data_IF_613977873608
#
_entry.id   IF_613977873608
#
_cell.length_a   1.000
_cell.length_b   1.000
_cell.length_c   1.000
_cell.angle_alpha   90.00
_cell.angle_beta   90.00
_cell.angle_gamma   90.00
#
_symmetry.space_group_name_H-M   'P 1'
#
loop_
_entity.id
_entity.type
_entity.pdbx_description
1 polymer ?
#
# COMPACT_ATOMS: atom_id res chain seq x y z
N UNK A 1 16.89 -11.05 -3.39
CA UNK A 1 16.38 -10.23 -3.53
C UNK A 1 14.99 -10.71 -4.40
N UNK A 2 13.69 -11.28 -4.77
CA UNK A 2 13.41 -11.35 -5.61
C UNK A 2 12.84 -9.92 -6.33
N UNK A 3 13.35 -10.36 -7.75
CA UNK A 3 13.02 -8.69 -8.76
C UNK A 3 11.66 -8.62 -8.86
N UNK A 4 11.40 -7.67 -8.55
CA UNK A 4 10.26 -6.49 -8.68
C UNK A 4 10.23 -6.01 -9.69
N UNK A 5 8.88 -6.04 -10.69
CA UNK A 5 8.44 -4.98 -11.77
C UNK A 5 8.01 -3.71 -11.28
N UNK A 6 8.38 -2.57 -11.49
CA UNK A 6 7.63 -1.33 -11.48
C UNK A 6 6.76 -1.23 -12.97
N UNK A 7 5.45 -0.76 -12.06
CA UNK A 7 4.14 -0.76 -13.24
C UNK A 7 3.72 0.51 -12.97
N UNK A 8 3.95 1.67 -13.45
CA UNK A 8 3.50 2.95 -13.12
C UNK A 8 4.64 3.69 -12.01
N UNK A 9 3.98 3.89 -10.65
CA UNK A 9 4.79 4.17 -9.51
C UNK A 9 4.86 3.07 -8.77
N UNK A 10 4.03 2.01 -9.06
CA UNK A 10 4.40 1.04 -7.58
C UNK A 10 4.99 -0.27 -8.50
N UNK A 11 5.36 -1.46 -7.14
CA UNK A 11 5.99 -2.28 -7.19
C UNK A 11 5.36 -3.35 -7.37
N UNK A 12 5.87 -4.31 -8.04
CA UNK A 12 4.91 -6.32 -7.75
C UNK A 12 6.50 -6.90 -7.68
N UNK A 13 6.17 -7.61 -6.58
CA UNK A 13 7.04 -8.65 -6.84
C UNK A 13 6.73 -10.02 -7.24
N UNK A 14 8.15 -10.27 -8.17
CA UNK A 14 7.71 -11.42 -8.69
C UNK A 14 7.69 -12.39 -7.97
N UNK A 15 6.85 -13.65 -8.61
CA UNK A 15 7.04 -15.20 -8.06
C UNK A 15 5.92 -15.06 -7.05
N UNK A 16 5.02 -14.13 -7.19
CA UNK A 16 3.78 -13.66 -6.45
C UNK A 16 2.29 -13.89 -7.41
N UNK A 17 1.44 -14.72 -7.54
CA UNK A 17 0.07 -14.42 -8.46
C UNK A 17 -0.61 -13.07 -8.43
N UNK A 18 -0.86 -12.65 -8.77
CA UNK A 18 -2.29 -11.53 -8.99
C UNK A 18 -3.24 -11.81 -9.57
N UNK A 19 -4.56 -11.19 -8.37
CA UNK A 19 -6.20 -11.14 -9.11
C UNK A 19 -6.02 -9.48 -9.42
N UNK A 20 -6.06 -9.13 -10.71
CA UNK A 20 -6.15 -7.72 -11.04
C UNK A 20 -7.46 -7.01 -10.57
N UNK A 21 -8.45 -7.77 -10.77
CA UNK A 21 -9.80 -6.86 -10.55
C UNK A 21 -9.87 -7.31 -9.23
N UNK A 22 -9.75 -8.08 -8.29
CA UNK A 22 -9.97 -8.01 -6.25
C UNK A 22 -8.68 -7.59 -5.94
N UNK A 23 -8.25 -6.57 -6.75
CA UNK A 23 -6.51 -6.33 -5.97
C UNK A 23 -5.79 -6.74 -5.11
N UNK A 24 -6.08 -8.24 -5.15
CA UNK A 24 -5.19 -9.24 -4.05
C UNK A 24 -4.00 -9.58 -5.24
N UNK A 25 -3.02 -10.00 -4.26
CA UNK A 25 -2.22 -11.48 -4.47
C UNK A 25 -1.77 -12.88 -3.80
N UNK A 26 -1.52 -13.54 -4.24
CA UNK A 26 -1.50 -14.84 -3.74
C UNK A 26 0.10 -15.73 -4.08
N UNK A 27 0.39 -16.02 -2.85
CA UNK A 27 1.69 -16.67 -2.29
C UNK A 27 1.23 -18.40 -2.10
N UNK A 28 1.68 -19.29 -3.46
CA UNK A 28 1.49 -20.24 -2.60
C UNK A 28 2.87 -20.96 -1.72
N UNK A 29 2.54 -21.07 -0.27
CA UNK A 29 3.26 -21.98 0.74
C UNK A 29 2.90 -23.34 0.83
N UNK A 30 3.51 -24.53 0.35
CA UNK A 30 3.24 -25.70 0.12
C UNK A 30 1.63 -26.16 -0.26
N UNK A 31 0.91 -26.77 0.89
CA UNK A 31 -0.50 -26.87 -0.18
C UNK A 31 -1.38 -25.90 0.27
N UNK A 32 -1.22 -24.47 1.12
CA UNK A 32 -1.80 -23.58 1.51
C UNK A 32 -1.80 -22.29 0.56
N UNK A 33 -2.20 -20.98 0.24
CA UNK A 33 -2.06 -19.80 -0.06
C UNK A 33 -2.32 -18.70 0.71
N UNK A 34 -1.02 -17.83 0.74
CA UNK A 34 -1.16 -16.62 1.74
C UNK A 34 -2.03 -15.68 0.55
N UNK A 35 -2.80 -15.30 0.91
CA UNK A 35 -3.54 -13.94 0.72
C UNK A 35 -3.19 -11.89 1.32
N UNK A 36 -3.03 -11.29 0.19
CA UNK A 36 -2.86 -10.12 0.32
C UNK A 36 -3.51 -9.17 -0.20
N UNK A 37 -3.25 -7.85 0.09
CA UNK A 37 -3.93 -6.95 -0.87
C UNK A 37 -2.58 -6.14 -1.75
N UNK A 38 -3.31 -5.88 -3.14
CA UNK A 38 -2.00 -5.52 -3.95
C UNK A 38 -1.92 -4.10 -3.85
N UNK A 39 -0.13 -3.33 -4.83
CA UNK A 39 -0.11 -2.18 -3.83
C UNK A 39 -1.05 -0.80 -4.28
N UNK A 40 -1.75 -1.15 -5.67
CA UNK A 40 -2.68 -0.35 -6.46
C UNK A 40 -3.91 0.17 -5.44
N UNK A 41 -4.79 -1.19 -4.90
CA UNK A 41 -5.93 -0.89 -3.87
C UNK A 41 -5.18 -0.76 -3.04
N UNK A 42 -4.23 -0.46 -2.25
CA UNK A 42 -3.51 0.26 -0.72
C UNK A 42 -3.71 1.32 -1.10
N UNK A 43 -2.73 1.77 -2.33
CA UNK A 43 -2.69 3.27 -2.41
C UNK A 43 -3.90 3.97 -2.67
N UNK A 44 -5.05 3.77 -3.49
CA UNK A 44 -5.99 4.06 -3.72
C UNK A 44 -6.91 4.24 -2.40
N UNK A 45 -6.97 3.66 -1.67
CA UNK A 45 -7.84 2.91 -0.64
C UNK A 45 -7.35 4.18 0.69
N UNK A 46 -6.34 4.93 0.72
CA UNK A 46 -5.40 5.59 1.58
C UNK A 46 -5.02 4.63 3.09
N UNK A 47 -4.61 4.90 4.23
CA UNK A 47 -3.97 4.32 5.61
C UNK A 47 -5.60 3.50 5.93
N UNK A 48 -5.83 2.55 5.62
CA UNK A 48 -6.36 1.59 6.27
C UNK A 48 -7.25 1.42 7.65
N UNK A 49 -8.10 1.81 8.20
CA UNK A 49 -8.79 2.14 8.72
C UNK A 49 -9.42 1.07 9.55
N UNK A 50 -9.50 0.40 9.03
CA UNK A 50 -10.38 -0.97 9.43
C UNK A 50 -10.12 -2.53 8.59
N UNK A 51 -9.90 -3.64 9.43
CA UNK A 51 -9.98 -4.70 8.74
C UNK A 51 -10.72 -6.29 9.29
N UNK A 52 -11.79 -6.72 8.42
CA UNK A 52 -12.70 -7.47 8.91
C UNK A 52 -12.25 -8.64 8.45
N UNK A 53 -12.39 -9.94 8.70
CA UNK A 53 -12.25 -11.09 8.47
C UNK A 53 -12.98 -12.30 8.51
N UNK A 54 -13.37 -13.10 7.67
CA UNK A 54 -14.56 -14.28 7.99
C UNK A 54 -13.59 -15.17 9.08
N UNK A 55 -14.50 -15.90 9.63
CA UNK A 55 -13.65 -16.89 10.76
C UNK A 55 -12.86 -18.24 10.31
N UNK A 56 -11.88 -18.73 10.65
CA UNK A 56 -11.41 -19.89 10.38
C UNK A 56 -12.45 -20.96 10.25
N UNK A 57 -12.00 -22.04 9.15
CA UNK A 57 -12.88 -23.05 8.82
C UNK A 57 -14.29 -22.75 8.26
N UNK A 58 -14.35 -21.27 7.81
CA UNK A 58 -15.33 -20.92 6.90
C UNK A 58 -14.63 -21.12 5.48
N UNK A 59 -15.90 -22.27 4.49
CA UNK A 59 -15.83 -22.39 3.32
C UNK A 59 -16.07 -20.81 2.25
N UNK A 60 -15.52 -20.66 1.39
CA UNK A 60 -15.76 -19.73 0.32
C UNK A 60 -15.66 -19.81 -0.47
N UNK A 61 -16.61 -19.45 -1.74
CA UNK A 61 -16.54 -19.79 -3.02
C UNK A 61 -15.76 -19.06 -4.12
N UNK A 62 -14.91 -18.83 -5.07
CA UNK A 62 -14.65 -17.71 -6.41
C UNK A 62 -14.93 -16.73 -6.18
N UNK A 63 -14.27 -15.43 -5.97
CA UNK A 63 -15.52 -14.53 -6.18
C UNK A 63 -16.06 -13.89 -5.17
N UNK A 64 -16.24 -14.98 -3.89
CA UNK A 64 -16.98 -13.92 -2.86
C UNK A 64 -16.27 -13.85 -1.50
N UNK A 65 -16.63 -13.06 -0.61
CA UNK A 65 -16.25 -12.50 0.46
C UNK A 65 -14.77 -13.34 0.99
N UNK A 66 -13.92 -13.08 1.52
CA UNK A 66 -12.78 -13.22 2.60
C UNK A 66 -12.71 -12.38 3.91
N UNK A 67 -13.60 -11.37 3.47
CA UNK A 67 -13.18 -10.10 4.34
C UNK A 67 -13.84 -9.15 3.91
N UNK A 68 -13.26 -7.67 4.37
CA UNK A 68 -13.56 -6.57 3.99
C UNK A 68 -12.68 -5.91 4.73
N UNK A 69 -11.81 -4.56 3.74
CA UNK A 69 -10.70 -3.54 4.44
C UNK A 69 -11.86 -2.31 3.81
N UNK A 70 -11.16 -1.17 5.02
CA UNK A 70 -11.86 0.41 4.75
C UNK A 70 -10.21 1.04 4.94
N UNK A 71 -10.82 2.02 3.92
CA UNK A 71 -9.47 3.49 4.56
C UNK A 71 -10.50 4.46 4.08
N UNK A 72 -9.65 5.57 4.55
CA UNK A 72 -10.59 7.16 4.25
C UNK A 72 -11.20 7.38 2.87
N UNK A 73 -10.70 6.72 1.68
CA UNK A 73 -11.03 6.90 0.05
C UNK A 73 -11.94 5.89 0.02
N UNK A 74 -11.56 4.57 0.36
CA UNK A 74 -12.08 3.55 -0.61
C UNK A 74 -12.84 2.05 0.81
N UNK A 75 -13.28 1.44 0.33
CA UNK A 75 -14.41 0.66 1.09
C UNK A 75 -14.08 -0.74 -0.12
N UNK A 76 -13.75 -1.63 0.42
CA UNK A 76 -13.50 -3.43 -0.43
C UNK A 76 -13.89 -4.46 0.16
N UNK A 77 -14.34 -4.99 -0.60
CA UNK A 77 -14.22 -6.51 -0.15
C UNK A 77 -13.21 -7.41 -0.85
N UNK A 78 -12.22 -7.70 0.11
CA UNK A 78 -11.49 -9.09 0.16
C UNK A 78 -12.24 -10.15 -0.61
N UNK A 79 -11.75 -10.54 -1.84
CA UNK A 79 -12.52 -11.99 -2.74
C UNK A 79 -11.68 -13.35 -2.72
N UNK A 80 -12.37 -14.03 -2.57
CA UNK A 80 -11.24 -15.56 -2.96
C UNK A 80 -10.91 -15.70 -4.43
N UNK A 81 -9.55 -15.87 -4.63
CA UNK A 81 -9.24 -15.66 -6.09
C UNK A 81 -9.76 -17.60 -6.68
N UNK A 82 -9.81 -18.20 -5.60
CA UNK A 82 -10.55 -19.96 -6.08
C UNK A 82 -11.80 -19.98 -5.00
N UNK A 83 -12.58 -21.05 -5.09
CA UNK A 83 -12.76 -21.85 -4.10
C UNK A 83 -12.20 -22.15 -2.95
N UNK A 84 -12.17 -22.04 -1.36
CA UNK A 84 -11.32 -22.54 -0.43
C UNK A 84 -12.10 -22.65 0.88
N UNK A 85 -11.27 -23.14 1.81
CA UNK A 85 -11.32 -22.86 3.10
C UNK A 85 -10.18 -21.91 3.51
N UNK A 86 -10.58 -21.36 4.85
CA UNK A 86 -10.04 -20.25 5.22
C UNK A 86 -9.25 -21.63 6.33
N UNK A 87 -7.80 -21.36 6.26
CA UNK A 87 -6.98 -22.05 7.12
C UNK A 87 -5.74 -21.03 8.48
N UNK A 88 -6.53 -19.84 8.58
CA UNK A 88 -5.75 -18.60 8.93
C UNK A 88 -6.45 -17.28 8.58
N UNK A 89 -6.06 -16.26 9.45
CA UNK A 89 -6.12 -14.82 9.64
C UNK A 89 -5.48 -14.56 10.41
N UNK A 90 -4.93 -13.04 9.68
CA UNK A 90 -3.99 -12.24 10.27
C UNK A 90 -4.54 -11.46 11.55
N UNK A 91 -4.61 -11.83 12.43
CA UNK A 91 -5.28 -11.35 14.02
C UNK A 91 -4.08 -9.98 14.15
N UNK A 92 -3.49 -9.76 14.28
CA UNK A 92 -3.12 -7.97 13.96
C UNK A 92 -3.60 -6.65 12.84
N UNK A 93 -4.21 -7.55 11.92
CA UNK A 93 -4.55 -6.25 11.15
C UNK A 93 -6.05 -5.83 12.05
N UNK A 94 -6.82 -6.49 12.82
CA UNK A 94 -7.63 -6.07 14.02
C UNK A 94 -7.23 -4.53 14.96
N UNK A 95 -5.92 -4.68 15.56
CA UNK A 95 -5.14 -3.64 15.97
C UNK A 95 -4.17 -2.80 15.44
N UNK A 96 -4.02 -3.08 14.17
CA UNK A 96 -2.87 -2.52 13.35
C UNK A 96 -3.38 -2.69 11.55
N UNK A 97 -4.82 -2.20 11.06
CA UNK A 97 -4.96 -2.15 10.05
C UNK A 97 -3.64 -1.82 8.91
N UNK A 98 -3.25 -0.59 9.41
CA UNK A 98 -2.03 -0.10 8.42
C UNK A 98 -0.89 -1.16 8.11
N UNK A 99 -0.35 -2.12 8.45
CA UNK A 99 0.25 -3.17 8.17
C UNK A 99 -0.17 -3.78 6.86
N UNK A 100 -1.08 -4.07 6.45
CA UNK A 100 -1.35 -3.73 4.73
C UNK A 100 -1.12 -2.91 4.12
N UNK A 101 -0.96 -1.69 4.36
CA UNK A 101 -0.24 -0.84 3.24
C UNK A 101 1.17 -0.63 3.97
N UNK A 102 1.90 -0.64 4.91
CA UNK A 102 3.34 -0.80 5.20
C UNK A 102 3.98 -1.56 4.80
N UNK A 103 3.52 -2.65 4.59
CA UNK A 103 4.30 -4.12 5.05
C UNK A 103 3.51 -5.49 4.00
N UNK A 104 2.72 -4.82 2.56
CA UNK A 104 1.80 -5.38 2.22
C UNK A 104 2.01 -7.00 1.38
N UNK A 105 3.55 -7.04 1.21
CA UNK A 105 3.92 -8.50 1.04
C UNK A 105 4.57 -9.12 2.00
N UNK A 106 4.84 -8.36 3.36
CA UNK A 106 5.19 -9.54 4.55
C UNK A 106 4.51 -9.15 5.66
N UNK A 107 4.26 -8.46 6.62
CA UNK A 107 3.02 -9.15 8.20
C UNK A 107 2.03 -8.25 7.07
N UNK A 108 1.55 -8.01 6.25
CA UNK A 108 0.32 -7.07 6.11
C UNK A 108 -0.69 -8.34 5.71
N UNK A 109 -0.17 -9.45 5.34
CA UNK A 109 -1.17 -10.54 4.76
C UNK A 109 -2.41 -10.76 5.45
N UNK A 110 -3.08 -11.35 4.09
CA UNK A 110 -5.15 -11.36 4.68
C UNK A 110 -5.11 -12.27 5.61
N UNK A 111 -5.02 -13.52 4.46
CA UNK A 111 -5.72 -14.85 4.97
C UNK A 111 -4.61 -15.90 4.68
N UNK A 112 -4.68 -16.85 5.40
CA UNK A 112 -4.19 -18.10 4.60
C UNK A 112 -5.34 -19.09 4.44
N UNK A 113 -5.41 -19.27 3.54
CA UNK A 113 -6.63 -20.70 2.64
C UNK A 113 -5.85 -21.96 2.11
N UNK A 114 -6.56 -22.66 1.84
CA UNK A 114 -6.73 -23.99 1.43
C UNK A 114 -7.97 -24.06 -0.23
N UNK A 115 -7.14 -24.33 -1.11
CA UNK A 115 -7.49 -24.29 -2.32
C UNK A 115 -8.46 -25.93 -2.32
N UNK A 116 -10.10 -26.03 -2.88
CA UNK A 116 -10.86 -26.97 -2.39
C UNK A 116 -11.19 -26.92 -4.71
N UNK A 117 -10.48 -26.01 -5.65
CA UNK A 117 -11.39 -26.71 -6.56
C UNK A 117 -9.74 -25.88 -7.25
N UNK A 118 -9.74 -26.58 -8.53
CA UNK A 118 -8.83 -25.93 -9.67
C UNK A 118 -8.80 -24.52 -10.12
N UNK A 119 -10.44 -23.92 -10.49
CA UNK A 119 -10.39 -23.24 -10.71
C UNK A 119 -10.24 -21.84 -10.06
N UNK A 120 -9.17 -21.10 -11.11
CA UNK A 120 -8.64 -19.79 -10.17
C UNK A 120 -8.35 -18.63 -11.25
N UNK A 121 -8.63 -17.15 -10.37
CA UNK A 121 -8.75 -15.83 -11.22
C UNK A 121 -7.01 -15.63 -11.03
N UNK A 122 -6.34 -15.95 -10.02
CA UNK A 122 -4.77 -14.84 -10.45
C UNK A 122 -4.08 -15.82 -11.13
N UNK A 123 -3.10 -14.78 -11.67
CA UNK A 123 -2.06 -14.81 -12.91
C UNK A 123 -0.71 -14.51 -12.38
N UNK A 124 -0.18 -15.41 -12.86
CA UNK A 124 1.59 -14.84 -12.39
C UNK A 124 1.91 -13.57 -13.00
N UNK A 125 2.81 -12.72 -12.74
CA UNK A 125 3.03 -11.23 -12.76
C UNK A 125 3.36 -11.35 -14.29
N UNK A 126 4.13 -11.99 -15.03
CA UNK A 126 3.90 -12.14 -16.79
C UNK A 126 2.89 -11.97 -17.29
N UNK A 127 2.04 -12.79 -17.04
CA UNK A 127 0.46 -12.63 -17.51
C UNK A 127 -0.58 -11.79 -17.16
N UNK A 128 -0.51 -11.27 -15.92
CA UNK A 128 -0.86 -10.10 -15.12
C UNK A 128 -0.43 -8.57 -15.25
N UNK A 129 0.92 -8.55 -16.21
CA UNK A 129 1.38 -6.90 -16.34
C UNK A 129 0.53 -6.21 -17.15
N UNK A 130 0.37 -6.05 -18.16
CA UNK A 130 -0.34 -5.50 -19.31
C UNK A 130 -1.86 -5.37 -18.42
N UNK A 131 -2.20 -6.28 -17.85
CA UNK A 131 -3.62 -5.63 -16.77
C UNK A 131 -3.53 -4.32 -15.82
N UNK A 132 -2.65 -5.02 -15.07
CA UNK A 132 -1.82 -3.93 -14.12
C UNK A 132 -1.81 -2.84 -14.50
N UNK A 133 -1.26 -2.78 -15.56
CA UNK A 133 -0.37 -1.04 -16.43
C UNK A 133 -1.69 -0.44 -16.99
N UNK A 134 -2.90 -0.94 -17.50
CA UNK A 134 -3.85 -0.47 -17.67
C UNK A 134 -4.95 -0.14 -16.66
N UNK A 135 -4.42 -0.83 -15.38
CA UNK A 135 -5.52 -0.78 -14.49
C UNK A 135 -5.15 0.30 -13.92
N UNK A 136 -3.82 1.04 -13.22
CA UNK A 136 -3.25 1.28 -12.53
C UNK A 136 -3.09 3.04 -13.61
N UNK A 137 -2.54 2.78 -14.21
CA UNK A 137 -2.83 4.13 -15.24
C UNK A 137 -4.24 4.60 -14.93
N UNK A 138 -5.30 3.77 -15.74
CA UNK A 138 -7.08 4.16 -15.70
C UNK A 138 -7.15 5.17 -14.21
N UNK A 139 -6.57 4.42 -13.09
CA UNK A 139 -6.87 4.96 -11.68
C UNK A 139 -5.84 6.15 -10.85
N UNK A 140 -4.92 6.69 -11.94
CA UNK A 140 -4.18 7.32 -11.73
C UNK A 140 -3.12 7.01 -9.95
N UNK A 141 -2.88 5.77 -9.86
CA UNK A 141 -2.47 5.26 -8.95
C UNK A 141 -0.88 6.03 -8.72
N UNK A 142 -0.49 6.54 -7.21
CA UNK A 142 0.48 7.23 -6.86
C UNK A 142 1.02 6.20 -6.08
N UNK A 143 2.37 5.29 -6.03
CA UNK A 143 2.64 4.37 -5.05
C UNK A 143 4.00 5.24 -4.76
N UNK A 144 4.32 5.22 -3.40
CA UNK A 144 5.64 6.54 -2.93
C UNK A 144 6.50 4.89 -2.13
N UNK A 145 8.09 4.99 -2.34
CA UNK A 145 8.56 5.20 -1.48
C UNK A 145 8.27 3.84 -0.13
N UNK A 146 7.38 4.83 0.53
CA UNK A 146 6.92 4.53 1.87
C UNK A 146 5.13 5.11 1.53
N UNK A 147 4.60 4.73 2.47
CA UNK A 147 3.45 4.24 2.81
C UNK A 147 3.22 5.48 3.94
N UNK A 148 2.67 6.50 3.69
CA UNK A 148 2.78 7.72 4.47
C UNK A 148 1.55 7.56 5.92
N UNK A 149 1.62 7.84 6.88
CA UNK A 149 0.86 7.92 8.12
C UNK A 149 0.18 9.26 8.11
N UNK A 150 0.48 10.55 7.53
CA UNK A 150 0.06 11.76 7.41
C UNK A 150 0.23 12.30 6.20
N UNK A 151 -1.05 12.88 5.35
CA UNK A 151 -0.52 13.96 4.16
C UNK A 151 -0.52 15.20 4.88
N UNK A 152 0.24 16.33 3.96
CA UNK A 152 0.46 17.74 3.97
C UNK A 152 0.06 17.82 2.93
N UNK A 153 -1.04 18.94 2.41
CA UNK A 153 -1.27 19.49 1.06
C UNK A 153 -0.97 21.24 1.01
N UNK A 154 0.15 21.22 1.19
CA UNK A 154 0.41 22.97 1.48
C UNK A 154 1.06 23.85 -0.29
N UNK A 155 -0.36 23.60 -0.99
CA UNK A 155 -0.41 24.52 -2.05
C UNK A 155 -0.60 26.30 -1.81
N UNK A 156 0.26 26.91 -2.17
CA UNK A 156 0.26 28.22 -2.35
C UNK A 156 0.80 29.00 -1.09
N UNK A 157 1.55 27.92 -0.44
CA UNK A 157 2.40 27.80 1.05
C UNK A 157 3.55 27.97 0.61
N UNK A 158 4.78 28.97 1.31
CA UNK A 158 5.92 28.73 1.26
C UNK A 158 6.80 27.65 2.01
N UNK A 159 7.67 27.49 1.58
CA UNK A 159 8.08 26.11 2.04
C UNK A 159 8.72 26.22 3.34
N UNK A 160 9.11 27.59 3.61
CA UNK A 160 9.70 27.80 5.21
C UNK A 160 8.60 27.56 5.76
N UNK A 161 7.05 27.92 5.94
CA UNK A 161 6.12 27.85 6.85
C UNK A 161 5.43 26.42 6.86
N UNK A 162 5.94 25.62 5.33
CA UNK A 162 5.58 24.06 5.23
C UNK A 162 6.29 23.63 6.55
N UNK A 163 7.89 23.82 6.27
CA UNK A 163 9.02 23.45 7.45
C UNK A 163 8.64 23.14 8.67
N UNK A 164 8.36 24.51 9.57
CA UNK A 164 7.25 25.09 10.34
C UNK A 164 6.52 23.51 10.67
N UNK A 165 5.42 23.61 10.05
CA UNK A 165 4.23 22.92 10.40
C UNK A 165 5.00 21.49 10.56
N UNK A 166 5.46 20.64 9.60
CA UNK A 166 6.38 19.98 9.82
C UNK A 166 6.84 19.27 10.67
N UNK A 167 7.79 20.24 11.43
CA UNK A 167 8.45 19.94 12.85
C UNK A 167 8.11 20.12 13.95
N UNK A 168 6.53 20.93 14.21
CA UNK A 168 5.68 20.96 14.88
C UNK A 168 4.78 19.63 14.78
N UNK A 169 4.27 18.33 13.82
CA UNK A 169 4.03 17.28 13.82
C UNK A 169 4.77 16.15 13.87
N UNK A 170 6.15 16.22 13.28
CA UNK A 170 7.47 15.74 13.52
C UNK A 170 7.38 15.80 15.18
N UNK A 171 7.41 16.41 16.15
CA UNK A 171 7.63 16.62 17.35
C UNK A 171 6.55 15.66 18.10
N UNK A 172 5.61 15.48 17.80
CA UNK A 172 4.60 14.75 18.32
C UNK A 172 4.65 13.54 18.08
N UNK A 173 5.25 12.86 17.43
CA UNK A 173 5.62 11.23 16.35
C UNK A 173 6.24 10.69 16.87
N UNK A 174 5.94 9.16 16.93
CA UNK A 174 7.03 8.32 17.22
C UNK A 174 8.19 8.06 15.67
N UNK A 175 9.15 7.87 16.06
CA UNK A 175 10.26 7.13 15.43
C UNK A 175 9.95 6.33 14.09
N UNK A 176 10.05 6.48 12.96
CA UNK A 176 10.02 5.70 11.70
C UNK A 176 8.28 6.16 11.12
N UNK A 177 7.87 7.45 12.05
CA UNK A 177 6.35 8.16 11.22
C UNK A 177 6.70 8.80 10.05
N UNK A 178 6.28 8.31 8.93
CA UNK A 178 6.22 8.67 7.49
C UNK A 178 5.07 9.80 7.73
N UNK A 179 5.42 11.43 6.88
CA UNK A 179 4.86 11.71 6.28
C UNK A 179 4.88 12.37 4.38
N UNK A 180 3.92 12.20 4.07
CA UNK A 180 3.43 12.52 2.10
C UNK A 180 3.35 14.49 2.50
N UNK A 181 4.17 15.10 1.66
CA UNK A 181 3.84 16.45 1.73
C UNK A 181 3.67 17.27 0.43
N UNK A 182 2.87 17.79 -0.28
CA UNK A 182 2.72 18.54 -1.09
C UNK A 182 2.98 19.40 -1.23
N UNK A 183 3.55 19.99 -2.40
CA UNK A 183 4.20 22.10 -2.29
C UNK A 183 4.27 22.02 -3.95
N UNK A 184 3.67 23.43 -4.04
CA UNK A 184 4.03 24.38 -5.40
C UNK A 184 4.83 25.54 -5.07
N UNK A 185 5.76 25.36 -4.20
CA UNK A 185 6.70 26.29 -3.94
C UNK A 185 7.70 25.99 -4.55
N UNK A 186 8.93 26.35 -5.40
CA UNK A 186 9.51 26.53 -6.50
C UNK A 186 11.07 26.01 -6.07
N UNK A 187 11.21 26.58 -4.62
CA UNK A 187 12.20 26.59 -3.67
C UNK A 187 11.97 24.94 -2.80
N UNK A 188 11.13 24.36 -3.07
CA UNK A 188 10.93 23.20 -1.70
C UNK A 188 11.88 22.10 -1.80
N UNK A 189 12.46 21.40 -3.14
CA UNK A 189 13.30 20.90 -2.75
C UNK A 189 14.86 21.51 -2.31
N UNK A 190 15.21 22.41 -2.54
CA UNK A 190 16.39 22.88 -2.23
C UNK A 190 16.01 23.30 -0.39
N UNK A 191 14.65 23.67 -0.18
CA UNK A 191 14.56 24.22 1.21
C UNK A 191 14.61 22.40 2.01
N UNK A 192 13.99 21.41 1.53
CA UNK A 192 13.90 19.91 1.90
C UNK A 192 15.21 19.35 1.85
N UNK A 193 15.91 19.30 1.40
CA UNK A 193 17.17 19.05 1.56
C UNK A 193 18.28 19.94 2.68
N UNK A 194 18.08 20.93 2.98
CA UNK A 194 18.64 21.46 3.69
C UNK A 194 18.08 21.33 5.30
N UNK A 195 16.48 21.04 5.27
CA UNK A 195 16.28 20.62 6.47
C UNK A 195 16.57 18.87 6.74
N UNK A 196 16.48 18.61 6.02
CA UNK A 196 17.23 16.89 6.17
C UNK A 196 18.93 16.83 6.72
N UNK A 197 19.55 18.46 5.86
CA UNK A 197 21.15 18.02 6.45
C UNK A 197 20.73 18.87 7.68
N UNK A 198 20.09 19.68 8.20
CA UNK A 198 20.13 20.42 9.57
C UNK A 198 19.12 19.39 10.57
N UNK A 199 18.66 18.31 10.21
CA UNK A 199 17.86 17.75 11.06
C UNK A 199 18.16 15.67 11.22
N UNK A 200 17.75 14.97 12.21
CA UNK A 200 17.67 13.23 11.66
C UNK A 200 17.32 13.08 10.88
N UNK A 201 16.12 13.76 10.77
CA UNK A 201 14.99 12.85 9.98
C UNK A 201 15.24 12.52 8.18
N UNK A 202 14.56 12.12 7.17
CA UNK A 202 15.06 11.48 6.06
C UNK A 202 14.03 12.03 4.88
N UNK A 203 14.38 12.51 4.26
CA UNK A 203 13.64 12.88 2.66
C UNK A 203 14.09 11.27 2.44
N UNK A 204 12.95 10.29 2.36
CA UNK A 204 13.21 9.48 0.82
C UNK A 204 12.72 9.11 -0.21
N UNK A 205 11.93 10.26 -0.51
CA UNK A 205 11.71 10.01 -1.95
C UNK A 205 11.17 11.87 -2.31
N UNK A 206 11.84 11.94 -3.28
CA UNK A 206 11.31 13.51 -3.91
C UNK A 206 10.63 13.16 -5.41
N UNK A 207 9.63 13.89 -5.78
CA UNK A 207 8.89 13.79 -7.35
C UNK A 207 8.25 14.24 -7.37
N UNK A 208 8.45 14.93 -8.61
CA UNK A 208 7.95 16.13 -9.11
C UNK A 208 7.07 16.00 -10.39
N UNK A 209 6.09 16.19 -10.37
CA UNK A 209 4.65 16.08 -11.38
C UNK A 209 3.92 17.38 -12.03
N UNK A 210 4.67 17.88 -12.85
CA UNK A 210 4.23 19.36 -13.11
C UNK A 210 4.93 20.51 -12.44
N UNK A 211 3.76 21.06 -11.58
CA UNK A 211 4.44 22.49 -10.86
C UNK A 211 4.69 21.96 -8.97
N UNK A 212 4.19 20.87 -9.01
CA UNK A 212 3.96 20.21 -8.10
C UNK A 212 5.14 18.88 -7.47
N UNK A 213 5.42 19.41 -6.01
CA UNK A 213 6.72 18.39 -5.79
C UNK A 213 6.40 17.41 -4.68
N UNK A 214 6.56 16.78 -4.54
CA UNK A 214 5.75 15.59 -3.81
C UNK A 214 7.41 15.38 -2.40
N UNK A 215 6.96 14.99 -1.56
CA UNK A 215 8.15 14.44 -0.52
C UNK A 215 7.81 13.52 0.20
N UNK A 216 8.41 12.53 0.38
CA UNK A 216 8.00 11.30 1.54
C UNK A 216 9.29 11.38 2.58
N UNK A 217 8.70 12.07 3.66
CA UNK A 217 9.60 12.22 4.79
C UNK A 217 9.31 11.43 6.05
N UNK A 218 10.40 10.32 6.30
CA UNK A 218 10.18 9.75 7.75
C UNK A 218 11.17 10.71 8.56
N UNK A 219 10.54 9.90 10.03
CA UNK A 219 11.11 10.59 11.22
C UNK A 219 11.95 9.40 11.61
N UNK A 220 13.41 9.74 12.37
CA UNK A 220 14.57 9.00 12.71
C UNK A 220 14.58 8.69 14.03
#
# INVERSE_FOLDING_TARGET
>A
MALALKIGSCEYPDGLLYDVEAGTWARKERELVKIGIAPHLSWISGGFTSVSMKTVGTEVQNGKSLGSIEGPRHFDVVRAPFDCVIKGVNSALHSSPRLVNKDPFGEGWFAIIEQTAPASRVLPLTEATESLRTLVEHLKVRCFAEFPDSEMFEIGVECSAVLVKLNEEIAKRERGWVAHIVSDDPTADIEMTRWEDQTENKVVETRREGNLQHFIVRKS
#
